data_IF_707606771761
#
_entry.id   IF_707606771761
#
_cell.length_a   1.000
_cell.length_b   1.000
_cell.length_c   1.000
_cell.angle_alpha   90.00
_cell.angle_beta   90.00
_cell.angle_gamma   90.00
#
_symmetry.space_group_name_H-M   'P 1'
#
loop_
_entity.id
_entity.type
_entity.pdbx_description
1 polymer ?
#
# COMPACT_ATOMS: atom_id res chain seq x y z
N UNK A 1 -1.07 -29.88 -27.10
CA UNK A 1 -1.61 -29.98 -26.82
C UNK A 1 -1.10 -29.58 -25.21
N UNK A 2 -1.18 -28.60 -24.03
CA UNK A 2 -0.70 -28.61 -23.04
C UNK A 2 -1.15 -29.31 -22.17
N UNK A 3 -0.14 -29.74 -20.98
CA UNK A 3 -0.55 -30.81 -20.22
C UNK A 3 -0.30 -30.43 -18.83
N UNK A 4 -1.03 -30.69 -17.90
CA UNK A 4 -1.43 -30.21 -16.27
C UNK A 4 0.18 -29.99 -15.88
N UNK A 5 1.07 -30.61 -16.26
CA UNK A 5 2.34 -30.17 -15.99
C UNK A 5 3.12 -28.83 -16.62
N UNK A 6 2.74 -28.50 -17.42
CA UNK A 6 3.12 -27.29 -18.99
C UNK A 6 2.53 -25.98 -17.34
N UNK A 7 1.20 -25.98 -16.92
CA UNK A 7 1.00 -24.78 -16.30
C UNK A 7 1.21 -25.22 -14.79
N UNK A 8 1.33 -26.36 -13.86
CA UNK A 8 1.20 -26.53 -12.65
C UNK A 8 3.21 -25.60 -11.90
N UNK A 9 4.09 -25.62 -12.95
CA UNK A 9 5.28 -25.02 -12.17
C UNK A 9 4.61 -23.95 -12.49
N UNK A 10 4.67 -23.11 -13.37
CA UNK A 10 4.55 -21.38 -12.78
C UNK A 10 3.49 -21.41 -11.84
N UNK A 11 2.78 -21.98 -11.78
CA UNK A 11 1.15 -21.47 -11.08
C UNK A 11 1.70 -21.72 -9.65
N UNK A 12 2.47 -22.74 -9.19
CA UNK A 12 3.05 -23.42 -7.79
C UNK A 12 4.21 -22.15 -7.49
N UNK A 13 4.66 -21.34 -8.40
CA UNK A 13 5.56 -20.74 -8.17
C UNK A 13 5.23 -19.30 -7.64
N UNK A 14 4.44 -18.83 -8.37
CA UNK A 14 2.79 -17.80 -8.05
C UNK A 14 2.08 -18.15 -6.61
N UNK A 15 2.27 -19.51 -6.00
CA UNK A 15 1.48 -19.78 -4.63
C UNK A 15 1.97 -19.43 -3.86
N UNK A 16 3.52 -19.56 -4.11
CA UNK A 16 4.95 -19.68 -3.58
C UNK A 16 5.07 -18.31 -2.98
N UNK A 17 5.24 -17.38 -3.71
CA UNK A 17 5.01 -15.67 -3.92
C UNK A 17 4.31 -15.24 -3.11
N UNK A 18 3.10 -15.66 -3.03
CA UNK A 18 1.69 -15.06 -2.36
C UNK A 18 2.16 -15.70 -0.68
N UNK A 19 2.47 -16.33 -0.68
CA UNK A 19 2.81 -17.10 0.62
C UNK A 19 4.09 -16.37 1.66
N UNK A 20 5.31 -16.00 0.62
CA UNK A 20 6.40 -14.99 0.99
C UNK A 20 6.21 -13.85 0.85
N UNK A 21 5.39 -12.92 0.48
CA UNK A 21 4.37 -11.55 0.66
C UNK A 21 3.58 -11.81 1.82
N UNK A 22 2.58 -12.82 1.99
CA UNK A 22 2.19 -12.97 3.27
C UNK A 22 3.06 -12.79 4.72
N UNK A 23 4.39 -13.75 4.40
CA UNK A 23 4.98 -14.11 5.49
C UNK A 23 5.52 -12.86 5.91
N UNK A 24 5.71 -11.97 4.72
CA UNK A 24 7.07 -10.64 4.51
C UNK A 24 6.17 -9.74 5.58
N UNK A 25 4.63 -9.44 5.17
CA UNK A 25 3.45 -8.73 5.91
C UNK A 25 3.50 -8.87 7.55
N UNK A 26 3.54 -10.08 7.92
CA UNK A 26 3.06 -10.24 9.00
C UNK A 26 4.20 -10.99 9.84
N UNK A 27 5.48 -11.01 9.68
CA UNK A 27 6.29 -12.10 10.31
C UNK A 27 7.52 -11.16 10.76
N UNK A 28 7.31 -9.77 9.93
CA UNK A 28 8.33 -8.77 10.56
C UNK A 28 9.33 -8.75 9.84
N UNK A 29 9.01 -8.98 8.64
CA UNK A 29 10.26 -8.96 7.32
C UNK A 29 11.15 -7.90 7.30
N UNK A 30 12.10 -7.49 6.90
CA UNK A 30 12.10 -6.36 5.93
C UNK A 30 12.07 -5.79 5.21
N UNK A 31 11.71 -4.53 4.66
CA UNK A 31 11.25 -4.05 3.32
C UNK A 31 11.81 -4.65 2.66
N UNK A 32 13.08 -4.73 2.23
CA UNK A 32 13.47 -5.17 1.23
C UNK A 32 12.82 -6.56 0.88
N UNK A 33 12.90 -7.45 1.81
CA UNK A 33 12.45 -8.93 1.81
C UNK A 33 11.13 -8.44 0.72
N UNK A 34 10.39 -7.90 1.45
CA UNK A 34 8.53 -7.23 1.14
C UNK A 34 8.61 -7.09 -0.42
N UNK A 35 9.60 -6.19 -0.72
CA UNK A 35 9.77 -5.66 -2.12
C UNK A 35 9.87 -6.35 -2.84
N UNK A 36 11.34 -7.24 -2.88
CA UNK A 36 11.66 -8.51 -3.68
C UNK A 36 10.92 -9.57 -3.42
N UNK A 37 9.94 -9.98 -2.47
CA UNK A 37 8.85 -10.94 -2.85
C UNK A 37 8.01 -10.22 -4.04
N UNK A 38 7.39 -9.01 -3.69
CA UNK A 38 6.58 -8.08 -4.57
C UNK A 38 6.85 -8.40 -5.73
N UNK A 39 8.09 -8.10 -5.92
CA UNK A 39 8.50 -7.77 -7.12
C UNK A 39 8.75 -9.11 -7.78
N UNK A 40 8.94 -10.29 -7.48
CA UNK A 40 8.81 -11.44 -8.15
C UNK A 40 7.48 -11.99 -7.99
N UNK A 41 6.82 -11.87 -7.40
CA UNK A 41 5.19 -12.26 -7.82
C UNK A 41 4.55 -11.25 -8.77
N UNK A 42 4.99 -10.48 -9.31
CA UNK A 42 4.71 -9.75 -10.04
C UNK A 42 5.52 -9.77 -11.47
N UNK A 43 6.23 -10.36 -11.45
CA UNK A 43 7.10 -11.35 -12.94
C UNK A 43 6.59 -12.25 -12.82
N UNK A 44 6.24 -13.13 -11.80
CA UNK A 44 5.78 -14.55 -12.16
C UNK A 44 4.23 -14.48 -12.87
N UNK A 45 3.77 -13.58 -12.03
CA UNK A 45 2.59 -13.05 -12.43
C UNK A 45 2.21 -12.90 -14.37
N UNK A 46 3.26 -11.72 -14.75
CA UNK A 46 3.35 -10.94 -15.93
C UNK A 46 3.63 -12.62 -16.92
N UNK A 47 4.60 -12.99 -16.15
CA UNK A 47 4.85 -14.35 -16.92
C UNK A 47 3.70 -15.47 -17.33
N UNK A 48 2.80 -15.61 -16.34
CA UNK A 48 2.22 -16.45 -16.19
C UNK A 48 0.85 -16.42 -17.25
N UNK A 49 0.06 -15.21 -16.85
CA UNK A 49 -0.62 -14.00 -17.90
C UNK A 49 -0.13 -14.58 -19.18
N UNK A 50 0.89 -14.20 -19.68
CA UNK A 50 1.47 -14.49 -20.86
C UNK A 50 1.70 -15.73 -21.51
N UNK A 51 1.90 -16.68 -20.79
CA UNK A 51 1.99 -17.95 -21.09
C UNK A 51 0.29 -18.30 -20.94
N UNK A 52 -0.43 -17.95 -20.37
CA UNK A 52 -2.19 -18.12 -20.45
C UNK A 52 -2.63 -18.24 -21.53
N UNK A 53 -2.23 -16.88 -22.23
CA UNK A 53 -3.04 -16.13 -23.05
C UNK A 53 -2.21 -17.42 -24.35
N UNK A 54 -0.96 -17.36 -24.42
CA UNK A 54 -0.24 -17.91 -25.62
C UNK A 54 -0.92 -19.52 -25.71
N UNK A 55 -1.31 -20.25 -24.66
CA UNK A 55 -1.75 -21.49 -24.77
C UNK A 55 -3.35 -21.79 -24.29
N UNK A 56 -4.01 -20.83 -24.32
CA UNK A 56 -5.50 -20.98 -24.17
C UNK A 56 -5.63 -21.72 -22.74
N UNK A 57 -4.83 -21.79 -21.66
CA UNK A 57 -4.88 -23.00 -20.53
C UNK A 57 -6.16 -22.15 -19.67
N UNK A 58 -6.62 -21.37 -19.65
CA UNK A 58 -8.07 -21.13 -19.21
C UNK A 58 -8.94 -21.41 -19.91
N UNK A 59 -9.21 -21.99 -20.96
CA UNK A 59 -10.32 -22.73 -21.46
C UNK A 59 -9.88 -23.96 -21.05
N UNK A 60 -8.86 -24.42 -21.71
CA UNK A 60 -8.98 -26.08 -20.99
C UNK A 60 -8.90 -26.37 -19.47
N UNK A 61 -8.28 -25.03 -18.82
CA UNK A 61 -8.23 -25.10 -17.19
C UNK A 61 -9.47 -26.16 -16.72
N UNK A 62 -9.56 -26.38 -15.92
CA UNK A 62 -10.29 -27.76 -15.08
C UNK A 62 -10.88 -26.99 -14.11
N UNK A 63 -11.74 -27.66 -13.08
CA UNK A 63 -12.11 -26.75 -12.16
C UNK A 63 -10.80 -26.88 -10.44
N UNK A 64 -10.07 -27.22 -11.02
CA UNK A 64 -8.95 -27.15 -9.91
C UNK A 64 -7.87 -26.03 -10.00
N UNK A 65 -7.50 -26.01 -11.42
CA UNK A 65 -6.55 -24.47 -11.96
C UNK A 65 -7.77 -23.21 -11.71
N UNK A 66 -9.08 -23.30 -11.68
CA UNK A 66 -9.97 -22.18 -11.77
C UNK A 66 -9.91 -21.77 -10.05
N UNK A 67 -9.82 -23.23 -8.98
CA UNK A 67 -10.08 -22.66 -7.62
C UNK A 67 -8.83 -22.40 -7.38
N UNK A 68 -7.59 -22.75 -7.54
CA UNK A 68 -6.42 -22.41 -7.67
C UNK A 68 -6.09 -20.79 -7.87
N UNK A 69 -6.66 -20.39 -8.68
CA UNK A 69 -6.37 -18.66 -9.15
C UNK A 69 -7.51 -18.05 -8.20
N UNK A 70 -8.88 -18.35 -8.03
CA UNK A 70 -9.36 -17.88 -7.17
C UNK A 70 -8.99 -17.77 -5.66
N UNK A 71 -8.39 -18.62 -5.02
CA UNK A 71 -7.12 -18.84 -4.10
C UNK A 71 -5.97 -17.58 -3.51
N UNK A 72 -5.61 -17.34 -5.23
CA UNK A 72 -4.24 -16.66 -5.13
C UNK A 72 -5.05 -14.78 -5.58
N UNK A 73 -6.06 -14.84 -6.25
CA UNK A 73 -6.69 -13.55 -5.83
C UNK A 73 -7.10 -13.00 -4.33
N UNK A 74 -7.65 -14.24 -3.91
CA UNK A 74 -7.86 -13.84 -2.70
C UNK A 74 -7.17 -13.20 -1.42
N UNK A 75 -5.58 -14.35 -1.72
CA UNK A 75 -4.78 -13.89 -1.08
C UNK A 75 -3.94 -12.36 -1.19
N UNK A 76 -3.91 -12.28 -2.80
CA UNK A 76 -3.65 -10.83 -2.88
C UNK A 76 -4.58 -9.62 -2.35
N UNK A 77 -5.69 -9.39 -2.38
CA UNK A 77 -7.04 -8.59 -1.61
C UNK A 77 -6.22 -9.10 -0.18
N UNK A 78 -5.88 -10.13 0.29
CA UNK A 78 -5.87 -10.03 2.09
C UNK A 78 -4.38 -9.23 2.25
N UNK A 79 -3.36 -9.51 1.70
CA UNK A 79 -2.62 -8.76 1.13
C UNK A 79 -2.58 -7.14 0.99
N UNK A 80 -3.20 -6.82 0.20
CA UNK A 80 -3.28 -5.38 -0.38
C UNK A 80 -4.33 -4.62 0.97
N UNK A 81 -4.85 -5.23 1.79
CA UNK A 81 -5.68 -4.92 3.21
C UNK A 81 -4.77 -4.62 3.95
N UNK A 82 -3.45 -5.76 4.14
CA UNK A 82 -3.09 -5.66 5.36
C UNK A 82 -1.89 -4.63 5.10
N UNK A 83 -1.36 -4.33 3.87
CA UNK A 83 -0.55 -2.91 3.80
C UNK A 83 -1.14 -1.90 3.79
N UNK A 84 -2.55 -1.82 3.39
CA UNK A 84 -3.85 -0.60 3.56
C UNK A 84 -3.48 -0.16 5.06
N UNK A 85 -3.76 -1.00 6.21
CA UNK A 85 -4.01 -1.16 7.28
C UNK A 85 -2.29 -0.53 8.19
N UNK A 86 -1.44 -1.18 7.54
CA UNK A 86 -0.62 -0.39 8.02
C UNK A 86 -0.10 0.79 7.43
N UNK A 87 -0.23 1.19 5.98
CA UNK A 87 0.14 2.65 5.84
C UNK A 87 -0.69 3.20 6.78
N UNK A 88 -2.15 3.35 7.08
CA UNK A 88 -3.41 4.10 8.07
C UNK A 88 -1.95 4.37 9.50
N UNK A 89 -1.99 2.60 10.05
CA UNK A 89 -1.05 2.77 10.93
C UNK A 89 0.40 3.95 11.13
N UNK A 90 1.25 3.66 10.30
CA UNK A 90 2.24 4.72 10.05
C UNK A 90 2.00 6.14 9.93
N UNK A 91 1.03 6.57 8.97
CA UNK A 91 0.25 7.89 8.96
C UNK A 91 -0.52 8.54 10.81
N UNK A 92 -0.86 7.59 11.04
CA UNK A 92 -1.39 8.00 12.92
C UNK A 92 0.16 7.87 13.99
N UNK A 93 1.04 7.18 13.32
CA UNK A 93 2.14 6.88 13.97
C UNK A 93 2.96 8.37 13.92
N UNK A 94 3.08 8.91 12.67
CA UNK A 94 3.56 10.14 12.45
C UNK A 94 3.20 11.31 12.73
N UNK A 95 1.64 11.71 13.16
CA UNK A 95 0.64 12.42 13.47
C UNK A 95 1.18 12.62 15.32
N UNK A 96 1.48 11.66 16.00
CA UNK A 96 1.43 11.50 16.99
C UNK A 96 2.93 12.06 17.55
N UNK A 97 3.64 11.87 16.70
CA UNK A 97 5.21 11.96 16.45
C UNK A 97 5.38 13.66 15.75
N UNK A 98 4.45 14.56 16.13
CA UNK A 98 4.64 15.78 15.38
C UNK A 98 3.87 16.31 16.69
N UNK A 99 4.38 16.84 17.69
CA UNK A 99 3.43 17.57 18.82
C UNK A 99 3.98 18.89 18.31
N UNK A 100 3.30 19.83 17.21
CA UNK A 100 3.62 21.20 17.29
C UNK A 100 3.22 21.79 16.10
N UNK A 101 2.03 21.67 14.80
CA UNK A 101 1.71 22.67 14.23
C UNK A 101 0.29 22.41 14.27
N UNK A 102 0.03 21.81 15.29
CA UNK A 102 -1.87 22.59 15.80
C UNK A 102 -1.83 23.96 16.69
N UNK A 103 -0.72 24.48 17.24
CA UNK A 103 -0.98 25.56 18.10
C UNK A 103 -0.16 26.63 17.64
N UNK A 104 -0.12 26.90 16.44
CA UNK A 104 0.74 28.29 15.89
C UNK A 104 -0.31 29.35 15.06
N UNK A 105 -1.74 28.93 15.39
CA UNK A 105 -3.01 29.74 14.85
C UNK A 105 -3.82 30.73 15.69
N UNK A 106 -3.11 31.33 16.98
CA UNK A 106 -3.71 32.21 17.66
C UNK A 106 -3.02 33.00 18.18
N UNK A 107 -1.78 33.59 17.49
CA UNK A 107 -1.07 34.86 17.65
C UNK A 107 -1.69 35.86 16.41
N UNK A 108 -2.93 36.61 16.68
CA UNK A 108 -3.61 37.38 15.91
C UNK A 108 -2.66 38.88 16.28
N UNK A 109 -1.65 39.53 15.31
CA UNK A 109 -0.80 40.44 15.57
C UNK A 109 -2.25 41.53 15.33
N UNK A 110 -2.66 42.22 16.19
CA UNK A 110 -2.82 43.34 16.32
C UNK A 110 -2.22 44.64 16.25
N UNK A 111 -2.45 45.31 15.08
CA UNK A 111 -1.55 46.37 14.47
C UNK A 111 -1.20 47.61 15.53
N UNK A 112 0.44 47.81 15.55
CA UNK A 112 0.32 49.06 16.76
C UNK A 112 -0.04 50.33 15.53
N UNK A 113 -1.26 51.08 15.55
CA UNK A 113 -1.92 52.28 15.03
C UNK A 113 -3.08 52.66 15.40
N UNK A 114 -2.91 53.39 16.35
CA UNK A 114 -4.37 54.50 16.95
C UNK A 114 -2.92 55.26 17.49
N UNK A 115 -2.96 56.32 16.63
CA UNK A 115 -2.82 57.72 16.53
C UNK A 115 -4.09 58.18 17.05
N UNK A 116 -3.95 58.52 18.74
CA UNK A 116 -5.38 59.39 19.59
C UNK A 116 -4.75 60.92 19.67
N UNK A 117 -4.66 61.73 18.29
CA UNK A 117 -4.45 63.21 18.91
C UNK A 117 -5.70 63.23 19.60
N UNK A 118 -4.95 64.21 20.47
CA UNK A 118 -6.03 64.83 21.82
C UNK A 118 -5.72 66.11 22.11
N UNK A 119 -5.44 67.09 21.80
CA UNK A 119 -6.32 68.66 21.68
C UNK A 119 -5.33 69.51 23.29
N UNK A 120 -4.44 70.20 22.22
CA UNK A 120 -4.11 71.40 22.77
C UNK A 120 -5.02 72.23 23.19
N UNK A 121 -5.25 73.13 24.16
CA UNK A 121 -5.99 74.15 24.98
C UNK A 121 -5.70 74.41 26.28
N UNK A 122 -5.85 75.50 26.58
CA UNK A 122 -5.29 76.85 27.75
C UNK A 122 -4.41 76.17 28.77
N UNK A 123 -3.78 77.33 29.01
CA UNK A 123 -3.66 78.53 29.28
C UNK A 123 -4.68 79.10 30.52
N UNK A 124 -3.70 79.69 31.54
CA UNK A 124 -3.58 80.27 32.69
C UNK A 124 -2.65 80.37 33.54
#
# INVERSE_FOLDING_TARGET
>A
MISYADYEKPLAEIEMLCEAVSQALLGGASLEQLESASASLREASVAFAAFTEKHKVLVHGGTELRARMKRIVTLIHLQRESLLRLAAQAERSLHTLIPGMAEQKNVSYEPLGRATSTHRGFGG
#
